data_IF_267619772185
#
_entry.id   IF_267619772185
#
_cell.length_a   1.000
_cell.length_b   1.000
_cell.length_c   1.000
_cell.angle_alpha   90.00
_cell.angle_beta   90.00
_cell.angle_gamma   90.00
#
_symmetry.space_group_name_H-M   'P 1'
#
loop_
_entity.id
_entity.type
_entity.pdbx_description
1 polymer ?
#
# COMPACT_ATOMS: atom_id res chain seq x y z
N UNK A 1 -1.15 17.19 -17.35
CA UNK A 1 -2.98 16.84 -17.38
C UNK A 1 -2.76 18.69 -16.29
N UNK A 2 -3.91 19.42 -16.41
CA UNK A 2 -4.17 20.39 -15.43
C UNK A 2 -4.84 19.82 -14.20
N UNK A 3 -4.35 20.90 -13.29
CA UNK A 3 -4.10 20.43 -12.00
C UNK A 3 -6.08 20.46 -11.11
N UNK A 4 -7.01 20.39 -12.05
CA UNK A 4 -8.05 21.00 -11.54
C UNK A 4 -8.97 19.56 -11.31
N UNK A 5 -8.85 18.62 -12.41
CA UNK A 5 -9.87 17.45 -12.45
C UNK A 5 -8.43 16.04 -12.13
N UNK A 6 -8.68 16.08 -10.35
CA UNK A 6 -8.12 15.23 -9.96
C UNK A 6 -9.31 14.00 -9.92
N UNK A 7 -9.52 12.57 -10.32
CA UNK A 7 -9.96 11.71 -10.22
C UNK A 7 -9.00 10.70 -8.70
N UNK A 8 -9.80 10.16 -8.30
CA UNK A 8 -9.01 8.96 -7.72
C UNK A 8 -10.16 7.40 -8.36
N UNK A 9 -9.65 6.18 -8.40
CA UNK A 9 -10.03 5.07 -9.25
C UNK A 9 -9.76 3.98 -8.11
N UNK A 10 -10.49 3.45 -7.51
CA UNK A 10 -10.42 2.37 -7.05
C UNK A 10 -10.55 0.91 -7.85
N UNK A 11 -10.32 -0.03 -8.15
CA UNK A 11 -9.95 -0.94 -8.84
C UNK A 11 -9.81 -2.31 -8.61
N UNK A 12 -10.26 -3.36 -9.16
CA UNK A 12 -9.73 -4.83 -8.79
C UNK A 12 -9.53 -5.17 -10.34
N UNK A 13 -7.71 -5.55 -10.67
CA UNK A 13 -7.59 -5.64 -11.79
C UNK A 13 -6.54 -7.40 -11.24
N UNK A 14 -7.22 -8.73 -12.02
CA UNK A 14 -6.24 -9.64 -11.81
C UNK A 14 -6.46 -10.17 -10.21
N UNK A 15 -7.45 -9.89 -9.63
CA UNK A 15 -7.58 -10.23 -8.53
C UNK A 15 -7.06 -9.02 -7.15
N UNK A 16 -5.98 -7.95 -7.74
CA UNK A 16 -5.25 -7.47 -6.76
C UNK A 16 -6.25 -5.98 -6.92
N UNK A 17 -6.34 -5.26 -5.85
CA UNK A 17 -7.00 -4.41 -5.42
C UNK A 17 -6.03 -2.68 -5.56
N UNK A 18 -6.59 -2.20 -6.69
CA UNK A 18 -5.71 -1.30 -6.81
C UNK A 18 -5.94 0.02 -6.66
N UNK A 19 -5.42 1.75 -6.20
CA UNK A 19 -6.00 2.76 -5.85
C UNK A 19 -4.84 3.92 -6.85
N UNK A 20 -5.77 4.39 -7.87
CA UNK A 20 -4.99 5.22 -8.76
C UNK A 20 -5.36 6.92 -8.50
N UNK A 21 -4.56 7.20 -7.79
CA UNK A 21 -4.93 9.08 -7.63
C UNK A 21 -4.05 10.05 -8.85
N UNK A 22 -4.93 10.67 -9.40
CA UNK A 22 -4.57 11.49 -10.54
C UNK A 22 -3.82 12.96 -10.03
N UNK A 23 -3.97 13.26 -8.35
CA UNK A 23 -3.28 13.78 -7.84
C UNK A 23 -1.29 13.85 -7.82
N UNK A 24 -0.89 14.55 -7.23
CA UNK A 24 0.67 14.37 -7.13
C UNK A 24 0.87 14.54 -5.80
N UNK A 25 1.12 13.42 -5.24
CA UNK A 25 1.54 13.14 -4.02
C UNK A 25 3.00 12.87 -3.44
N UNK A 26 3.12 13.72 -2.19
CA UNK A 26 4.45 13.04 -1.68
C UNK A 26 5.03 12.17 -2.13
N UNK A 27 5.83 12.16 -2.16
CA UNK A 27 7.11 10.31 -2.13
C UNK A 27 6.82 9.62 -0.56
N UNK A 28 6.79 10.30 0.41
CA UNK A 28 6.13 9.73 1.45
C UNK A 28 5.17 9.57 1.80
N UNK A 29 4.40 10.20 1.53
CA UNK A 29 2.58 10.22 1.43
C UNK A 29 2.41 8.75 0.40
N UNK A 30 2.82 8.75 -0.61
CA UNK A 30 2.61 7.34 -1.64
C UNK A 30 3.04 6.58 -0.40
N UNK A 31 4.24 6.06 -0.46
CA UNK A 31 4.85 5.01 0.55
C UNK A 31 4.19 4.69 1.73
N UNK A 32 3.24 5.42 2.08
CA UNK A 32 2.88 5.60 3.69
C UNK A 32 1.46 5.24 2.84
N UNK A 33 0.83 5.30 1.98
CA UNK A 33 -0.43 4.83 1.43
C UNK A 33 -0.37 3.27 0.75
N UNK A 34 0.81 3.12 0.06
CA UNK A 34 0.92 1.40 -0.14
C UNK A 34 0.99 0.42 1.01
N UNK A 35 1.68 1.00 2.23
CA UNK A 35 2.28 0.06 3.08
C UNK A 35 1.24 -0.21 4.41
N UNK A 36 0.30 1.34 4.29
CA UNK A 36 -0.64 1.39 5.38
C UNK A 36 -1.96 0.59 6.14
N UNK A 37 -2.45 -0.20 4.15
CA UNK A 37 -2.97 -0.95 4.39
C UNK A 37 -2.58 -2.51 4.41
N UNK A 38 -1.28 -3.29 3.88
CA UNK A 38 -0.41 -4.16 4.50
C UNK A 38 -0.29 -4.64 5.99
N UNK A 39 -0.04 -3.08 6.94
CA UNK A 39 0.40 -2.99 8.44
C UNK A 39 -0.74 -3.42 9.00
N UNK A 40 -2.06 -3.17 8.93
CA UNK A 40 -3.24 -2.45 9.11
C UNK A 40 -3.43 -3.87 9.52
N UNK A 41 -3.45 -4.97 8.29
CA UNK A 41 -4.29 -6.03 7.67
C UNK A 41 -3.35 -7.46 7.91
N UNK A 42 -1.97 -7.12 7.52
CA UNK A 42 -0.79 -8.28 7.75
C UNK A 42 -0.37 -8.46 8.81
N UNK A 43 0.31 -7.32 9.40
CA UNK A 43 1.22 -7.46 10.68
C UNK A 43 0.87 -7.59 11.75
N UNK A 44 -0.17 -6.42 11.91
CA UNK A 44 -1.29 -6.06 12.99
C UNK A 44 -2.12 -7.08 13.31
N UNK A 45 -2.91 -8.30 12.57
CA UNK A 45 -3.42 -9.54 13.13
C UNK A 45 -2.07 -10.67 13.56
N UNK A 46 -0.90 -10.68 13.20
CA UNK A 46 0.17 -11.49 13.83
C UNK A 46 1.26 -10.66 14.77
N UNK A 47 0.81 -9.78 15.18
CA UNK A 47 1.73 -8.98 16.04
C UNK A 47 0.49 -9.57 17.53
N UNK A 48 -1.10 -9.67 17.58
CA UNK A 48 -1.90 -9.57 18.54
C UNK A 48 -1.79 -10.87 18.54
N UNK A 49 -1.49 -11.87 17.41
CA UNK A 49 -1.56 -13.43 17.59
C UNK A 49 -0.50 -14.02 18.29
N UNK A 50 0.96 -13.11 18.15
CA UNK A 50 1.79 -13.42 19.03
C UNK A 50 1.67 -13.39 20.41
N UNK A 51 0.99 -12.17 20.99
CA UNK A 51 0.19 -11.78 22.57
C UNK A 51 -0.62 -12.57 22.92
N UNK A 52 -1.53 -13.05 22.00
CA UNK A 52 -3.09 -14.54 22.23
C UNK A 52 -2.29 -15.64 23.06
N UNK A 53 -3.15 -16.20 23.84
CA UNK A 53 -3.09 -17.67 24.51
C UNK A 53 -3.24 -18.61 23.58
N UNK A 54 -2.09 -19.61 23.90
CA UNK A 54 -2.33 -20.50 22.48
C UNK A 54 -3.64 -21.02 22.90
N UNK A 55 -4.54 -20.95 23.97
CA UNK A 55 -5.85 -22.00 24.48
C UNK A 55 -7.10 -21.43 22.98
N UNK A 56 -6.77 -20.48 22.80
CA UNK A 56 -7.67 -19.91 22.02
C UNK A 56 -7.80 -20.42 20.69
N UNK A 57 -7.62 -21.37 20.14
CA UNK A 57 -7.81 -21.90 18.79
C UNK A 57 -8.38 -21.62 17.81
N UNK A 58 -9.83 -20.91 17.92
CA UNK A 58 -10.20 -20.55 16.90
C UNK A 58 -9.87 -18.55 16.27
N UNK A 59 -9.66 -18.31 17.63
CA UNK A 59 -8.78 -16.81 17.08
C UNK A 59 -7.87 -16.39 16.72
N UNK A 60 -7.07 -17.36 17.08
CA UNK A 60 -5.45 -17.94 16.38
C UNK A 60 -5.43 -18.11 15.05
N UNK A 61 -6.37 -18.78 14.58
CA UNK A 61 -6.43 -19.05 13.28
C UNK A 61 -7.16 -18.35 12.48
N UNK A 62 -7.86 -17.34 12.90
CA UNK A 62 -8.41 -16.59 12.23
C UNK A 62 -7.47 -15.03 11.91
N UNK A 63 -6.20 -14.74 13.03
CA UNK A 63 -5.36 -13.67 12.96
C UNK A 63 -4.40 -14.47 12.47
N UNK A 64 -3.88 -15.68 12.11
CA UNK A 64 -3.05 -16.35 11.53
C UNK A 64 -3.42 -15.99 9.75
N UNK A 65 -4.67 -16.69 9.45
CA UNK A 65 -5.21 -16.57 8.03
C UNK A 65 -5.53 -14.96 7.48
N UNK A 66 -5.86 -14.12 8.21
CA UNK A 66 -6.32 -12.77 8.22
C UNK A 66 -4.41 -11.77 8.08
N UNK A 67 -4.10 -12.50 8.40
CA UNK A 67 -2.18 -11.95 8.53
C UNK A 67 -1.49 -12.48 7.53
N UNK A 68 -1.69 -13.45 7.30
CA UNK A 68 -0.71 -14.22 5.87
C UNK A 68 -1.68 -13.76 4.83
N UNK A 69 -2.86 -13.55 4.95
CA UNK A 69 -3.52 -13.15 4.01
C UNK A 69 -2.90 -11.81 3.21
N UNK A 70 -3.38 -10.90 4.14
CA UNK A 70 -3.30 -9.90 4.42
C UNK A 70 -1.59 -9.56 4.18
N UNK A 71 -0.70 -10.01 4.45
CA UNK A 71 0.63 -9.80 3.73
C UNK A 71 1.04 -10.58 2.19
N UNK A 72 0.74 -11.61 1.94
CA UNK A 72 0.36 -11.91 0.72
C UNK A 72 -0.05 -10.88 -0.56
N UNK A 73 -1.48 -10.94 -0.13
CA UNK A 73 -2.25 -9.75 -1.37
C UNK A 73 -1.45 -8.58 -1.51
N UNK A 74 -0.96 -7.87 -0.60
CA UNK A 74 -0.52 -6.66 -0.55
C UNK A 74 1.05 -6.83 -1.00
N UNK A 75 1.38 -8.25 -1.69
CA UNK A 75 3.03 -7.78 -1.94
C UNK A 75 3.37 -7.17 -3.42
N UNK A 76 2.53 -7.12 -3.89
CA UNK A 76 2.74 -5.45 -5.12
C UNK A 76 2.91 -4.24 -4.53
N UNK A 77 2.38 -3.87 -3.67
CA UNK A 77 2.50 -2.85 -2.73
C UNK A 77 3.48 -2.51 -1.98
N UNK A 78 3.96 -3.32 -1.60
CA UNK A 78 5.34 -3.21 -1.45
C UNK A 78 7.01 -3.32 -2.28
N UNK A 79 6.65 -4.01 -3.45
CA UNK A 79 7.62 -3.86 -4.69
C UNK A 79 7.65 -2.30 -5.12
N UNK A 80 5.99 -1.75 -4.97
CA UNK A 80 6.35 -0.25 -5.44
C UNK A 80 6.67 0.58 -4.33
N UNK A 81 6.40 0.41 -3.31
CA UNK A 81 7.25 1.24 -2.16
C UNK A 81 8.86 1.05 -2.07
N UNK A 82 9.16 -0.12 -1.93
CA UNK A 82 10.57 -0.50 -2.33
C UNK A 82 11.00 0.40 -3.45
N UNK A 83 10.63 0.08 -4.90
CA UNK A 83 10.99 0.79 -6.39
C UNK A 83 10.73 2.54 -6.06
N UNK A 84 10.14 3.20 -5.00
CA UNK A 84 9.85 4.42 -5.03
C UNK A 84 11.03 4.74 -4.05
N UNK A 85 10.90 4.38 -3.09
CA UNK A 85 12.28 4.39 -1.84
C UNK A 85 13.96 4.88 -2.88
N UNK A 86 13.80 3.64 -3.53
CA UNK A 86 14.95 3.51 -4.04
C UNK A 86 15.50 4.25 -5.38
N UNK A 87 14.35 4.21 -5.86
CA UNK A 87 14.38 5.25 -7.13
C UNK A 87 13.96 6.87 -7.58
N UNK A 88 13.11 6.96 -6.55
CA UNK A 88 12.18 8.38 -6.18
C UNK A 88 12.99 9.62 -5.26
N UNK A 89 13.44 10.67 -5.51
CA UNK A 89 14.13 11.37 -4.79
C UNK A 89 13.34 11.69 -3.66
N UNK A 90 13.95 12.46 -2.83
CA UNK A 90 13.02 12.62 -1.02
C UNK A 90 12.15 14.32 -1.35
N UNK A 91 12.48 14.35 -2.26
CA UNK A 91 11.36 16.23 -2.69
C UNK A 91 10.40 15.98 -3.98
N UNK A 92 10.96 14.55 -4.32
CA UNK A 92 9.66 14.48 -5.68
C UNK A 92 8.65 14.25 -5.34
N UNK A 93 7.67 14.97 -5.68
CA UNK A 93 5.88 14.42 -6.23
C UNK A 93 5.62 13.17 -7.29
N UNK A 94 5.04 11.88 -6.54
CA UNK A 94 4.73 11.01 -7.58
C UNK A 94 3.29 11.33 -8.13
N UNK A 95 3.09 11.43 -9.18
CA UNK A 95 1.84 11.03 -10.11
C UNK A 95 1.41 9.96 -10.90
N UNK A 96 0.76 9.48 -10.50
CA UNK A 96 0.14 8.03 -11.39
C UNK A 96 -0.85 8.84 -13.03
N UNK A 97 -0.33 8.38 -13.94
CA UNK A 97 -0.60 8.88 -15.09
C UNK A 97 -1.04 7.57 -16.17
N UNK A 98 -1.48 8.03 -17.51
CA UNK A 98 -1.64 7.19 -18.51
C UNK A 98 -0.46 6.64 -18.76
N UNK A 99 0.41 6.66 -18.89
CA UNK A 99 1.97 6.14 -19.25
C UNK A 99 2.91 6.14 -18.02
N UNK A 100 2.31 5.53 -16.71
CA UNK A 100 2.70 4.92 -15.68
C UNK A 100 3.33 5.88 -14.63
N UNK A 101 4.10 5.78 -13.82
CA UNK A 101 4.50 6.52 -12.22
C UNK A 101 5.51 7.00 -12.59
N UNK A 102 4.84 8.91 -12.90
CA UNK A 102 5.29 9.70 -13.02
C UNK A 102 6.23 10.39 -11.19
N UNK A 103 7.21 11.17 -12.09
CA UNK A 103 7.69 11.87 -10.38
C UNK A 103 8.32 13.45 -10.81
N UNK A 104 7.73 14.28 -10.39
CA UNK A 104 8.36 15.50 -10.23
C UNK A 104 9.34 16.20 -9.05
N UNK A 105 10.09 17.18 -9.43
CA UNK A 105 10.83 17.58 -8.34
C UNK A 105 9.74 19.00 -8.29
N UNK A 106 10.04 19.17 -6.72
CA UNK A 106 9.21 20.83 -5.96
C UNK A 106 10.36 21.51 -6.50
N UNK A 107 10.65 22.79 -7.47
CA UNK A 107 11.24 23.68 -7.62
C UNK A 107 11.03 24.51 -6.84
#
# INVERSE_FOLDING_TARGET
>A
MPPDQSFGVIGIERLSLFAICSRPISRNKFIFSAVLPSLLLGVCPLVILCLMPVSMVKINTLLWTAGSVGLTTFCQDYVVALYAIFHIPHHAMVQSSRDGLNYFEMK
#
